data_IF_710259483146
#
_entry.id   IF_710259483146
#
_cell.length_a   1.000
_cell.length_b   1.000
_cell.length_c   1.000
_cell.angle_alpha   90.00
_cell.angle_beta   90.00
_cell.angle_gamma   90.00
#
_symmetry.space_group_name_H-M   'P 1'
#
loop_
_entity.id
_entity.type
_entity.pdbx_description
1 polymer ?
#
# COMPACT_ATOMS: atom_id res chain seq x y z
N UNK A 1 -15.56 -26.31 -2.25
CA UNK A 1 -15.38 -25.20 -1.07
C UNK A 1 -15.15 -24.36 -1.84
N UNK A 2 -15.70 -22.56 -1.92
CA UNK A 2 -15.10 -21.81 -2.66
C UNK A 2 -13.96 -20.87 -1.56
N UNK A 3 -12.97 -21.65 -2.45
CA UNK A 3 -11.79 -20.53 -1.72
C UNK A 3 -12.19 -19.16 -2.03
N UNK A 4 -12.81 -18.50 -0.89
CA UNK A 4 -13.40 -17.23 -0.72
C UNK A 4 -11.47 -16.59 -0.69
N UNK A 5 -10.97 -16.11 -1.40
CA UNK A 5 -9.70 -15.82 -1.27
C UNK A 5 -10.58 -14.12 -0.37
N UNK A 6 -9.90 -14.19 1.04
CA UNK A 6 -10.41 -12.63 1.81
C UNK A 6 -10.12 -11.45 0.66
N UNK A 7 -11.65 -10.79 0.30
CA UNK A 7 -10.89 -9.66 -0.71
C UNK A 7 -10.10 -8.09 0.30
N UNK A 8 -8.98 -8.34 -0.77
CA UNK A 8 -7.77 -7.55 -0.18
C UNK A 8 -7.16 -8.41 0.80
N UNK A 9 -5.92 -9.54 0.02
CA UNK A 9 -5.29 -10.08 0.40
C UNK A 9 -4.01 -9.23 -0.50
N UNK A 10 -4.28 -8.51 -1.54
CA UNK A 10 -2.90 -8.04 -2.37
C UNK A 10 -3.21 -6.63 -1.69
N UNK A 11 -3.78 -6.11 -1.30
CA UNK A 11 -3.73 -4.69 -0.38
C UNK A 11 -3.39 -5.13 0.82
N UNK A 12 -3.68 -6.08 1.72
CA UNK A 12 -2.57 -6.36 3.14
C UNK A 12 -1.31 -6.59 2.17
N UNK A 13 -1.02 -7.36 1.41
CA UNK A 13 0.51 -7.72 0.60
C UNK A 13 1.01 -6.05 0.90
N UNK A 14 0.58 -5.21 -0.03
CA UNK A 14 0.99 -3.92 -0.25
C UNK A 14 1.04 -3.27 0.67
N UNK A 15 0.22 -3.04 1.97
CA UNK A 15 0.43 -2.45 2.98
C UNK A 15 1.77 -2.76 4.00
N UNK A 16 1.97 -3.88 3.78
CA UNK A 16 3.14 -4.88 4.69
C UNK A 16 4.62 -4.14 3.79
N UNK A 17 4.23 -4.54 2.33
CA UNK A 17 5.54 -3.93 2.08
C UNK A 17 6.13 -2.71 1.96
N UNK A 18 4.97 -1.97 1.48
CA UNK A 18 5.37 -0.27 1.60
C UNK A 18 5.83 -0.17 2.97
N UNK A 19 5.32 -0.73 4.74
CA UNK A 19 5.93 -0.45 5.71
C UNK A 19 7.14 -0.91 6.02
N UNK A 20 7.37 -2.09 5.28
CA UNK A 20 8.90 -2.52 5.21
C UNK A 20 9.37 -1.27 4.85
N UNK A 21 9.34 -0.65 3.28
CA UNK A 21 10.58 0.47 2.93
C UNK A 21 10.43 1.18 3.47
N UNK A 22 9.57 1.72 3.81
CA UNK A 22 9.36 2.32 5.14
C UNK A 22 10.38 2.77 6.09
N UNK A 23 10.40 1.53 6.60
CA UNK A 23 11.03 0.99 7.85
C UNK A 23 12.80 0.89 7.59
N UNK A 24 12.97 0.53 6.41
CA UNK A 24 14.58 0.64 5.77
C UNK A 24 15.04 1.33 5.49
N UNK A 25 14.28 2.23 5.82
CA UNK A 25 15.28 4.28 5.46
C UNK A 25 15.46 4.60 3.84
N UNK A 26 14.43 3.76 3.12
CA UNK A 26 14.18 4.23 1.95
C UNK A 26 13.44 5.35 1.81
N UNK A 27 14.49 6.62 1.63
CA UNK A 27 14.31 8.12 1.74
C UNK A 27 13.10 8.34 0.57
N UNK A 28 12.63 7.03 0.13
CA UNK A 28 11.31 7.33 -0.82
C UNK A 28 9.93 8.16 -0.56
N UNK A 29 9.33 9.17 -1.14
CA UNK A 29 8.07 9.78 -1.04
C UNK A 29 7.16 8.25 -0.59
N UNK A 30 6.18 8.99 0.08
CA UNK A 30 5.01 7.64 0.08
C UNK A 30 4.56 7.46 -0.94
N UNK A 31 4.06 8.77 -2.03
CA UNK A 31 3.40 7.85 -3.17
C UNK A 31 4.16 7.26 -4.29
N UNK A 32 5.30 7.53 -4.59
CA UNK A 32 6.05 6.30 -5.11
C UNK A 32 5.95 5.00 -4.48
N UNK A 33 5.99 4.44 -3.25
CA UNK A 33 5.56 3.79 -2.55
C UNK A 33 4.85 2.78 -2.85
N UNK A 34 3.43 3.70 -3.02
CA UNK A 34 2.49 3.24 -3.62
C UNK A 34 2.29 3.12 -4.58
N UNK A 35 2.56 3.64 -5.49
CA UNK A 35 2.37 3.47 -6.88
C UNK A 35 3.88 2.24 -7.37
N UNK A 36 4.60 2.10 -6.47
CA UNK A 36 5.19 0.46 -6.70
C UNK A 36 4.41 -0.56 -6.31
N UNK A 37 3.45 -0.19 -5.24
CA UNK A 37 2.88 -1.30 -4.61
C UNK A 37 1.92 -1.69 -5.02
N UNK A 38 0.90 -1.05 -6.05
CA UNK A 38 -0.21 -0.84 -6.70
C UNK A 38 0.25 -1.45 -8.41
N UNK A 39 1.27 -1.32 -9.04
CA UNK A 39 1.63 -2.03 -9.77
C UNK A 39 1.92 -3.59 -9.36
N UNK A 40 2.83 -3.84 -8.33
CA UNK A 40 3.48 -4.72 -8.05
C UNK A 40 2.38 -5.81 -7.85
N UNK A 41 1.39 -5.27 -6.86
CA UNK A 41 0.78 -6.77 -6.53
C UNK A 41 -1.12 -5.98 -7.31
N UNK A 42 -0.91 -5.39 -8.31
CA UNK A 42 -1.87 -5.38 -9.49
C UNK A 42 -3.28 -4.59 -8.43
N UNK A 43 -3.16 -3.96 -8.14
CA UNK A 43 -4.10 -3.28 -7.19
C UNK A 43 -4.96 -1.99 -7.74
N UNK A 44 -6.23 -2.05 -7.64
CA UNK A 44 -7.41 -1.30 -8.70
C UNK A 44 -6.98 0.23 -8.14
N UNK A 45 -7.32 1.14 -8.65
CA UNK A 45 -7.36 2.32 -8.59
C UNK A 45 -8.44 2.71 -6.67
N UNK A 46 -9.36 1.78 -6.83
CA UNK A 46 -9.68 1.57 -5.45
C UNK A 46 -8.83 1.82 -4.39
N UNK A 47 -8.29 0.57 -4.26
CA UNK A 47 -7.15 0.28 -3.45
C UNK A 47 -5.78 1.31 -3.38
N UNK A 48 -5.51 1.88 -4.36
CA UNK A 48 -4.69 3.18 -4.36
C UNK A 48 -5.04 4.08 -3.61
N UNK A 49 -6.47 4.52 -3.80
CA UNK A 49 -6.51 5.72 -3.13
C UNK A 49 -7.16 5.45 -1.59
N UNK A 50 -7.29 3.71 -1.04
CA UNK A 50 -7.27 3.73 0.35
C UNK A 50 -5.61 3.67 0.59
N UNK A 51 -4.65 3.07 0.37
CA UNK A 51 -3.53 3.28 0.23
C UNK A 51 -2.86 4.79 1.00
N UNK A 52 -3.13 5.21 -0.18
CA UNK A 52 -2.82 7.02 -0.12
C UNK A 52 -3.58 7.65 1.31
N UNK A 53 -5.06 7.44 1.26
CA UNK A 53 -5.68 7.90 2.66
C UNK A 53 -5.23 7.58 3.75
N UNK A 54 -4.74 6.25 3.98
CA UNK A 54 -4.34 5.14 5.27
C UNK A 54 -2.70 5.67 5.51
N UNK A 55 -2.03 5.98 4.27
CA UNK A 55 -0.40 6.53 4.60
C UNK A 55 -0.44 8.13 4.43
N UNK A 56 -1.24 8.67 3.86
CA UNK A 56 -1.18 10.23 3.37
C UNK A 56 -1.55 10.86 5.16
N UNK A 57 -2.52 10.26 5.57
CA UNK A 57 -3.00 10.67 7.07
C UNK A 57 -1.97 10.71 8.20
N UNK A 58 -0.72 9.76 7.74
CA UNK A 58 0.30 10.09 8.90
C UNK A 58 1.59 10.81 8.47
N UNK A 59 1.72 11.72 7.64
CA UNK A 59 2.29 12.99 6.88
C UNK A 59 1.65 14.35 7.28
N UNK A 60 0.29 14.65 7.98
CA UNK A 60 -0.25 15.93 7.70
C UNK A 60 -0.43 16.18 9.34
N UNK A 61 0.44 15.59 10.43
CA UNK A 61 0.41 16.60 11.13
C UNK A 61 2.51 16.69 11.96
N UNK A 62 2.69 17.27 10.95
CA UNK A 62 4.41 18.28 10.68
C UNK A 62 3.76 19.88 11.37
#
# INVERSE_FOLDING_TARGET
MPNIMPEGENIKKAIKWISSSLQEKDNQPMPILIEKAVFKFDLSPKDADFLTGFFGKRNAEK
#
